data_IF_099852965593
#
_entry.id   IF_099852965593
#
_cell.length_a   1.000
_cell.length_b   1.000
_cell.length_c   1.000
_cell.angle_alpha   90.00
_cell.angle_beta   90.00
_cell.angle_gamma   90.00
#
_symmetry.space_group_name_H-M   'P 1'
#
loop_
_entity.id
_entity.type
_entity.pdbx_description
1 polymer ?
#
# COMPACT_ATOMS: atom_id res chain seq x y z
N UNK A 1 -16.57 -0.36 -14.21
CA UNK A 1 -15.79 -1.36 -13.76
C UNK A 1 -16.41 -2.82 -12.98
N UNK A 2 -16.10 -3.15 -12.46
CA UNK A 2 -16.58 -4.78 -12.44
C UNK A 2 -15.57 -5.59 -11.29
N UNK A 3 -16.25 -6.24 -10.20
CA UNK A 3 -15.15 -6.58 -9.43
C UNK A 3 -16.15 -8.10 -9.01
N UNK A 4 -14.81 -8.91 -8.49
CA UNK A 4 -15.61 -10.50 -7.65
C UNK A 4 -16.40 -10.23 -6.31
N UNK A 5 -16.04 -9.13 -5.58
CA UNK A 5 -16.48 -8.79 -4.30
C UNK A 5 -17.82 -7.80 -4.47
N UNK A 6 -18.80 -8.23 -4.00
CA UNK A 6 -20.11 -7.73 -4.49
C UNK A 6 -20.30 -6.62 -3.64
N UNK A 7 -19.75 -6.38 -2.42
CA UNK A 7 -19.99 -5.18 -1.41
C UNK A 7 -18.56 -3.65 -1.93
N UNK A 8 -17.83 -3.95 -2.33
CA UNK A 8 -17.03 -2.69 -3.08
C UNK A 8 -17.47 -1.72 -4.33
N UNK A 9 -17.06 -0.88 -4.32
CA UNK A 9 -18.12 0.40 -5.08
C UNK A 9 -17.37 0.20 -6.99
N UNK A 10 -18.38 0.32 -7.81
CA UNK A 10 -17.88 0.20 -8.79
C UNK A 10 -17.35 1.27 -9.74
N UNK A 11 -18.01 2.27 -9.47
CA UNK A 11 -17.88 3.66 -9.70
C UNK A 11 -16.72 4.88 -9.09
N UNK A 12 -17.52 6.05 -9.25
CA UNK A 12 -16.34 7.54 -8.41
C UNK A 12 -15.87 6.81 -7.31
N UNK A 13 -16.40 6.38 -6.57
CA UNK A 13 -16.33 5.96 -5.22
C UNK A 13 -14.68 5.12 -5.00
N UNK A 14 -14.66 4.44 -5.96
CA UNK A 14 -13.35 3.52 -5.98
C UNK A 14 -12.26 4.11 -6.55
N UNK A 15 -10.96 3.65 -6.03
CA UNK A 15 -9.67 4.70 -6.12
C UNK A 15 -9.40 3.90 -7.67
N UNK A 16 -9.68 2.91 -7.95
CA UNK A 16 -9.21 2.60 -9.54
C UNK A 16 -10.18 3.13 -10.61
N UNK A 17 -11.15 3.39 -10.13
CA UNK A 17 -12.15 4.35 -11.20
C UNK A 17 -11.52 5.24 -11.25
N UNK A 18 -11.06 6.26 -10.38
CA UNK A 18 -10.68 7.00 -10.18
C UNK A 18 -9.00 7.49 -11.05
N UNK A 19 -8.40 6.18 -10.97
CA UNK A 19 -6.90 5.92 -11.08
C UNK A 19 -7.00 6.36 -13.05
N UNK A 20 -8.12 5.52 -13.40
CA UNK A 20 -8.48 5.44 -14.89
C UNK A 20 -9.56 7.06 -15.19
N UNK A 21 -9.96 7.41 -14.45
CA UNK A 21 -10.39 8.70 -14.62
C UNK A 21 -9.66 9.96 -14.74
N UNK A 22 -8.61 10.20 -14.22
CA UNK A 22 -7.24 10.79 -14.14
C UNK A 22 -6.80 10.71 -14.98
N UNK A 23 -6.22 9.69 -15.96
CA UNK A 23 -6.00 9.57 -16.87
C UNK A 23 -6.09 10.12 -18.25
N UNK A 24 -7.81 9.19 -18.24
CA UNK A 24 -8.70 9.85 -19.66
C UNK A 24 -8.98 11.59 -19.77
N UNK A 25 -9.34 12.09 -18.24
CA UNK A 25 -9.26 13.53 -18.36
C UNK A 25 -7.98 14.18 -18.79
N UNK A 26 -6.98 14.15 -18.44
CA UNK A 26 -5.43 14.36 -18.51
C UNK A 26 -4.79 14.41 -20.18
N UNK A 27 -5.03 12.95 -20.64
CA UNK A 27 -4.89 12.83 -22.04
C UNK A 27 -6.16 13.19 -23.05
N UNK A 28 -7.49 13.46 -22.56
CA UNK A 28 -8.25 13.78 -23.09
C UNK A 28 -9.31 12.48 -24.06
N UNK A 29 -8.72 11.23 -23.79
CA UNK A 29 -8.82 9.96 -23.68
C UNK A 29 -10.63 9.72 -24.82
N UNK A 30 -10.97 9.71 -25.44
CA UNK A 30 -12.23 9.56 -25.81
C UNK A 30 -13.09 8.31 -25.71
N UNK A 31 -12.26 6.87 -25.81
CA UNK A 31 -12.82 6.10 -25.96
C UNK A 31 -12.42 5.70 -24.22
N UNK A 32 -13.89 4.68 -24.09
CA UNK A 32 -14.00 3.59 -22.84
C UNK A 32 -13.34 3.00 -22.24
N UNK A 33 -12.86 2.60 -20.97
CA UNK A 33 -12.44 1.28 -20.22
C UNK A 33 -13.26 0.47 -19.62
N UNK A 34 -13.44 -0.76 -19.91
CA UNK A 34 -13.80 -1.76 -18.85
C UNK A 34 -12.60 -2.23 -17.76
N UNK A 35 -12.85 -2.17 -16.25
CA UNK A 35 -11.73 -2.44 -15.39
C UNK A 35 -13.08 -3.91 -14.73
N UNK A 36 -11.59 -5.00 -14.93
CA UNK A 36 -12.50 -6.00 -13.68
C UNK A 36 -11.51 -6.49 -12.92
N UNK A 37 -11.84 -6.14 -11.79
CA UNK A 37 -10.78 -6.27 -10.55
C UNK A 37 -11.14 -7.74 -9.76
N UNK A 38 -10.48 -8.61 -9.96
CA UNK A 38 -10.31 -9.57 -9.13
C UNK A 38 -9.73 -9.69 -8.01
N UNK A 39 -10.66 -9.28 -6.55
CA UNK A 39 -9.51 -8.56 -5.50
C UNK A 39 -9.16 -10.21 -4.83
N UNK A 40 -8.50 -10.36 -4.34
CA UNK A 40 -7.66 -11.70 -3.45
C UNK A 40 -7.11 -10.89 -2.31
N UNK A 41 -6.36 -9.68 -2.43
CA UNK A 41 -5.94 -8.71 -1.21
C UNK A 41 -6.85 -8.52 -0.58
N UNK A 42 -7.12 -9.34 0.81
CA UNK A 42 -7.76 -8.54 1.78
C UNK A 42 -8.15 -7.13 1.68
N UNK A 43 -9.47 -7.03 2.37
CA UNK A 43 -10.30 -5.39 2.09
C UNK A 43 -10.14 -5.35 3.91
N UNK A 44 -9.12 -3.72 3.85
CA UNK A 44 -9.04 -2.66 4.96
C UNK A 44 -8.27 -4.64 5.88
N UNK A 45 -7.26 -4.51 5.83
CA UNK A 45 -5.76 -5.51 5.89
C UNK A 45 -4.75 -5.19 6.26
N UNK A 46 -4.64 -3.39 6.09
CA UNK A 46 -3.11 -2.68 5.65
C UNK A 46 -2.40 -3.39 4.91
N UNK A 47 -2.95 -4.06 3.53
CA UNK A 47 -2.00 -4.61 3.07
C UNK A 47 -1.72 -3.53 1.66
N UNK A 48 -2.37 -2.44 1.86
CA UNK A 48 -2.35 -1.12 0.54
C UNK A 48 -3.00 -2.14 -0.58
N UNK A 49 -4.14 -2.74 -0.43
CA UNK A 49 -5.25 -3.59 -1.22
C UNK A 49 -5.56 -2.73 -2.67
N UNK A 50 -6.48 -1.08 -2.16
CA UNK A 50 -6.70 -0.24 -3.05
C UNK A 50 -5.65 0.44 -3.89
N UNK A 51 -4.66 0.85 -3.11
CA UNK A 51 -3.93 1.61 -4.08
C UNK A 51 -2.91 0.68 -4.95
N UNK A 52 -2.86 -0.51 -4.53
CA UNK A 52 -2.18 -1.74 -5.75
C UNK A 52 -3.40 -1.79 -6.35
N UNK A 53 -4.78 -1.53 -6.66
CA UNK A 53 -5.40 -1.63 -7.78
C UNK A 53 -5.51 -0.51 -8.94
N UNK A 54 -5.22 1.00 -8.22
CA UNK A 54 -4.95 2.07 -8.64
C UNK A 54 -3.74 2.38 -9.07
N UNK A 55 -2.51 1.85 -8.49
CA UNK A 55 -1.36 1.52 -9.38
C UNK A 55 -1.65 0.47 -11.26
N UNK A 56 -1.64 -0.57 -10.71
CA UNK A 56 -2.16 -1.49 -11.50
C UNK A 56 -3.18 -0.99 -12.81
N UNK A 57 -4.42 0.22 -12.21
CA UNK A 57 -4.63 0.87 -13.63
C UNK A 57 -3.63 1.81 -13.87
N UNK A 58 -3.19 2.78 -14.19
CA UNK A 58 -2.44 3.74 -14.25
C UNK A 58 -1.27 3.08 -15.54
N UNK A 59 -1.11 1.95 -14.60
CA UNK A 59 -0.23 0.94 -15.93
C UNK A 59 -0.32 0.39 -16.71
N UNK A 60 -1.55 -0.33 -16.70
CA UNK A 60 -2.66 -0.80 -17.26
C UNK A 60 -3.20 0.69 -18.53
N UNK A 61 -3.49 1.34 -18.32
CA UNK A 61 -4.06 2.93 -19.07
C UNK A 61 -2.78 2.85 -19.99
N UNK A 62 -1.39 3.28 -19.56
CA UNK A 62 -0.16 3.58 -19.87
C UNK A 62 0.25 2.74 -21.12
N UNK A 63 -0.26 1.46 -20.72
CA UNK A 63 0.09 0.51 -21.83
C UNK A 63 -0.79 0.38 -22.71
N UNK A 64 -2.35 0.63 -22.45
CA UNK A 64 -3.27 0.13 -23.25
C UNK A 64 -3.27 1.40 -24.31
N UNK A 65 -3.37 2.51 -24.09
CA UNK A 65 -3.46 4.19 -24.76
C UNK A 65 -2.07 4.11 -25.18
N UNK A 66 -0.89 3.53 -24.93
CA UNK A 66 0.43 3.79 -25.27
C UNK A 66 1.08 5.55 -24.92
N UNK A 67 0.51 5.77 -23.69
CA UNK A 67 0.39 7.25 -23.29
C UNK A 67 2.32 7.42 -23.04
N UNK A 68 3.36 6.14 -22.89
CA UNK A 68 4.92 6.19 -23.11
C UNK A 68 5.18 7.32 -21.11
N UNK A 69 4.34 7.19 -20.52
CA UNK A 69 4.83 7.41 -19.12
C UNK A 69 5.63 6.73 -18.36
N UNK A 70 6.60 6.89 -18.15
CA UNK A 70 7.86 6.81 -17.38
C UNK A 70 7.09 6.49 -15.84
N UNK A 71 7.86 5.44 -15.01
CA UNK A 71 7.45 5.20 -13.69
C UNK A 71 7.38 5.62 -12.95
N UNK A 72 8.15 7.08 -12.82
CA UNK A 72 7.90 8.17 -12.05
C UNK A 72 6.82 9.31 -12.34
N UNK A 73 6.76 9.29 -13.46
CA UNK A 73 5.49 10.19 -13.73
C UNK A 73 4.08 9.34 -13.50
N UNK A 74 4.31 7.76 -13.50
CA UNK A 74 2.82 7.54 -12.76
C UNK A 74 2.96 7.06 -11.25
N UNK A 75 4.07 7.41 -10.86
CA UNK A 75 4.20 7.48 -9.08
C UNK A 75 3.68 9.38 -9.13
N UNK A 76 3.68 10.26 -9.81
CA UNK A 76 3.96 11.35 -9.26
C UNK A 76 1.64 11.64 -9.81
N UNK A 77 1.45 10.86 -10.28
CA UNK A 77 0.38 10.99 -10.72
C UNK A 77 -0.19 9.90 -9.66
N UNK A 78 0.46 8.95 -8.80
CA UNK A 78 -0.32 7.85 -7.86
C UNK A 78 -0.34 8.75 -7.17
N UNK A 79 0.38 9.55 -6.12
CA UNK A 79 0.24 10.03 -5.19
C UNK A 79 -1.08 11.39 -5.01
N UNK A 80 -1.34 11.48 -6.19
CA UNK A 80 -3.07 12.19 -6.07
C UNK A 80 -3.61 11.43 -5.98
N UNK A 81 -3.58 9.98 -6.02
CA UNK A 81 -4.83 9.37 -5.71
C UNK A 81 -5.09 8.29 -4.52
N UNK A 82 -3.18 8.51 -3.43
CA UNK A 82 -3.39 7.84 -1.97
C UNK A 82 -1.49 7.77 -2.03
N UNK A 83 -1.51 8.07 -0.70
CA UNK A 83 0.37 7.88 -0.28
C UNK A 83 0.73 6.74 -0.85
N UNK A 84 0.35 5.41 -0.65
CA UNK A 84 0.70 3.86 -1.09
C UNK A 84 0.64 4.30 -2.12
N UNK A 85 0.12 4.58 -3.32
CA UNK A 85 0.11 4.27 -4.79
C UNK A 85 1.87 4.17 -5.82
N UNK A 86 2.36 5.25 -5.11
CA UNK A 86 3.91 5.53 -5.35
C UNK A 86 4.76 4.28 -5.31
N UNK A 87 4.39 3.81 -4.26
CA UNK A 87 5.01 2.71 -3.50
C UNK A 87 4.67 1.27 -4.64
N UNK A 88 3.28 1.53 -4.19
CA UNK A 88 2.96 0.12 -5.49
C UNK A 88 3.07 0.07 -6.64
N UNK A 89 3.39 1.15 -7.40
CA UNK A 89 3.97 1.39 -8.79
C UNK A 89 5.66 0.70 -8.71
N UNK A 90 6.08 1.40 -7.99
CA UNK A 90 7.88 1.24 -7.75
C UNK A 90 7.62 -0.61 -7.77
N UNK A 91 7.24 -0.87 -6.64
CA UNK A 91 7.32 -2.23 -6.43
C UNK A 91 8.71 -2.62 -5.60
N UNK A 92 8.32 -4.25 -4.67
CA UNK A 92 9.87 -4.31 -4.55
C UNK A 92 10.50 -4.00 -2.65
N UNK A 93 11.28 -4.03 -2.24
CA UNK A 93 11.37 -3.81 -0.95
C UNK A 93 12.55 -2.22 -0.99
N UNK A 94 11.45 -1.39 -0.53
CA UNK A 94 11.80 0.03 -0.18
C UNK A 94 11.41 0.74 1.24
N UNK A 95 12.94 1.97 1.38
CA UNK A 95 12.08 2.35 2.49
C UNK A 95 11.48 3.92 2.03
N UNK A 96 10.83 3.93 2.67
CA UNK A 96 9.94 4.87 1.98
C UNK A 96 10.01 6.49 3.89
N UNK A 97 9.95 7.55 3.44
CA UNK A 97 10.51 8.22 4.53
C UNK A 97 9.50 9.83 4.24
N UNK A 98 9.02 10.66 5.54
CA UNK A 98 8.32 11.94 4.89
C UNK A 98 7.13 11.18 5.24
N UNK A 99 5.77 11.43 4.46
CA UNK A 99 4.72 11.08 4.52
C UNK A 99 4.56 9.79 3.70
N UNK A 100 6.00 9.49 2.58
CA UNK A 100 5.73 8.12 2.14
C UNK A 100 6.38 8.41 0.34
N UNK A 101 6.34 9.69 0.33
CA UNK A 101 6.50 10.10 -0.91
C UNK A 101 8.60 10.24 -1.27
N UNK A 102 9.08 9.91 0.02
CA UNK A 102 10.55 9.57 -0.10
C UNK A 102 10.74 8.07 -0.08
N UNK A 103 11.03 7.72 -1.89
CA UNK A 103 11.28 6.35 -1.94
C UNK A 103 12.64 5.93 -2.22
N UNK A 104 13.31 5.01 -1.36
CA UNK A 104 14.71 4.78 -1.94
C UNK A 104 14.65 2.99 -1.85
N UNK A 105 14.96 2.33 -2.93
CA UNK A 105 15.03 1.02 -3.28
C UNK A 105 16.05 0.45 -2.09
N UNK A 106 15.69 -0.78 -1.53
CA UNK A 106 16.83 -1.80 -0.64
C UNK A 106 16.95 -2.90 -1.34
N UNK A 107 17.98 -3.42 -0.62
CA UNK A 107 17.94 -5.03 -1.37
C UNK A 107 16.51 -5.81 -0.68
N UNK A 108 16.32 -6.86 -1.90
CA UNK A 108 14.88 -8.18 -1.24
C UNK A 108 15.16 -8.33 -0.22
N UNK A 109 14.14 -8.47 0.40
CA UNK A 109 14.13 -9.27 1.34
C UNK A 109 14.65 -10.79 1.17
N UNK A 110 15.32 -11.51 2.04
CA UNK A 110 15.51 -12.92 2.04
C UNK A 110 14.55 -13.85 2.46
N UNK A 111 14.57 -14.88 1.14
CA UNK A 111 13.56 -15.53 1.07
C UNK A 111 13.17 -16.06 1.98
N UNK A 112 11.52 -16.13 2.65
CA UNK A 112 10.76 -16.40 3.43
C UNK A 112 9.85 -16.69 3.24
N UNK A 113 8.93 -17.74 4.02
CA UNK A 113 7.21 -17.89 3.82
C UNK A 113 6.28 -16.44 5.08
N UNK A 114 6.20 -15.76 4.26
CA UNK A 114 5.19 -15.21 5.06
C UNK A 114 3.91 -15.91 5.37
N UNK A 115 3.27 -15.76 6.80
CA UNK A 115 1.72 -16.10 6.90
C UNK A 115 0.77 -15.19 7.44
N UNK A 116 -0.45 -14.72 6.99
CA UNK A 116 -0.98 -13.16 7.23
C UNK A 116 -2.27 -14.17 7.45
N UNK A 117 -2.40 -13.23 8.87
CA UNK A 117 -3.54 -13.98 9.79
C UNK A 117 -4.38 -12.51 10.00
N UNK A 118 -5.80 -12.36 9.19
CA UNK A 118 -6.57 -11.02 9.22
C UNK A 118 -7.56 -11.77 10.40
N UNK A 119 -7.82 -11.24 11.18
CA UNK A 119 -9.42 -11.31 11.95
C UNK A 119 -10.02 -10.27 11.46
N UNK A 120 -11.77 -11.18 11.71
CA UNK A 120 -12.95 -10.29 10.73
C UNK A 120 -13.12 -8.90 11.55
N UNK A 121 -12.18 -7.84 11.96
CA UNK A 121 -12.48 -6.63 11.99
C UNK A 121 -11.85 -6.01 10.87
N UNK A 122 -11.70 -4.29 11.39
CA UNK A 122 -11.26 -3.32 9.62
C UNK A 122 -11.40 -2.55 10.53
N UNK A 123 -10.12 -1.64 10.83
CA UNK A 123 -9.55 -1.13 11.16
C UNK A 123 -9.50 0.56 10.31
N UNK A 124 -10.41 1.51 11.13
CA UNK A 124 -10.04 2.82 10.13
C UNK A 124 -8.57 3.47 10.54
N UNK A 125 -7.43 3.58 8.99
CA UNK A 125 -6.47 4.13 9.25
C UNK A 125 -6.80 5.82 9.80
N UNK A 126 -7.55 6.32 9.43
CA UNK A 126 -7.48 7.90 10.15
C UNK A 126 -7.83 7.49 11.68
N UNK A 127 -8.39 6.34 12.10
CA UNK A 127 -9.07 6.24 13.46
C UNK A 127 -7.11 6.12 14.05
N UNK A 128 -6.35 5.43 13.51
CA UNK A 128 -5.34 4.83 14.59
C UNK A 128 -4.83 6.03 14.19
N UNK A 129 -4.15 7.07 12.92
CA UNK A 129 -3.32 7.58 12.88
C UNK A 129 -3.57 9.01 14.06
N UNK A 130 -4.96 9.05 14.20
CA UNK A 130 -5.42 10.43 14.91
C UNK A 130 -5.11 9.81 16.50
N UNK A 131 -5.31 8.77 17.08
CA UNK A 131 -4.87 7.88 18.17
C UNK A 131 -3.54 8.16 18.16
N UNK A 132 -2.35 7.77 17.44
CA UNK A 132 -1.02 7.87 17.65
C UNK A 132 -0.53 9.00 17.69
N UNK A 133 -0.97 10.32 16.92
CA UNK A 133 -0.53 12.03 17.60
C UNK A 133 -0.97 12.19 18.41
N UNK A 134 -2.32 11.93 19.12
CA UNK A 134 -2.32 11.91 20.58
C UNK A 134 -1.03 11.45 21.35
N UNK A 135 -0.18 10.82 21.03
CA UNK A 135 0.46 10.14 22.15
C UNK A 135 2.02 10.53 21.79
N UNK A 136 3.08 10.33 22.59
CA UNK A 136 4.55 10.89 21.88
C UNK A 136 5.02 9.34 21.80
N UNK A 137 5.84 9.00 20.88
CA UNK A 137 6.04 7.87 19.90
C UNK A 137 8.11 7.77 21.26
N UNK A 138 8.29 6.75 22.05
CA UNK A 138 9.14 6.89 22.98
C UNK A 138 10.04 5.65 22.47
N UNK A 139 9.31 4.66 21.81
CA UNK A 139 10.36 3.20 21.22
C UNK A 139 10.21 3.83 19.69
N UNK A 140 10.99 3.71 19.12
CA UNK A 140 10.79 3.52 17.82
C UNK A 140 11.64 2.61 17.01
N UNK A 141 10.99 1.12 15.88
CA UNK A 141 11.69 0.18 15.80
C UNK A 141 12.94 0.25 15.25
N UNK A 142 13.62 -0.77 15.39
CA UNK A 142 15.42 -1.05 14.66
C UNK A 142 15.13 -1.02 13.39
N UNK A 143 15.38 0.85 12.76
CA UNK A 143 15.14 0.53 11.11
C UNK A 143 16.56 0.43 10.77
N UNK A 144 17.61 0.75 11.89
CA UNK A 144 19.08 0.51 10.83
C UNK A 144 19.74 -1.07 11.12
N UNK A 145 18.77 -1.90 11.95
CA UNK A 145 18.94 -3.55 11.95
C UNK A 145 18.31 -3.89 11.05
N UNK A 146 17.09 -3.29 10.81
CA UNK A 146 16.25 -4.42 9.30
C UNK A 146 17.31 -3.78 8.28
N UNK A 147 17.88 -2.97 8.15
CA UNK A 147 18.56 -2.22 6.53
C UNK A 147 19.87 -3.15 6.56
N UNK A 148 20.79 -3.68 8.04
CA UNK A 148 21.87 -4.24 8.00
C UNK A 148 21.31 -5.61 7.59
N UNK A 149 20.48 -6.10 7.92
CA UNK A 149 20.04 -6.80 7.91
C UNK A 149 19.57 -7.65 6.47
N UNK A 150 18.78 -6.44 6.09
CA UNK A 150 18.46 -7.00 4.38
C UNK A 150 20.40 -6.96 3.64
N UNK A 151 20.97 -6.24 4.11
CA UNK A 151 22.01 -5.79 3.22
C UNK A 151 22.74 -7.23 3.75
N UNK A 152 22.63 -7.63 4.44
CA UNK A 152 23.32 -9.30 4.90
C UNK A 152 22.63 -10.35 4.22
N UNK A 153 21.25 -10.24 3.70
CA UNK A 153 20.81 -11.18 3.53
C UNK A 153 20.36 -12.09 4.81
N UNK A 154 20.45 -11.61 6.01
CA UNK A 154 19.96 -12.42 7.67
C UNK A 154 18.65 -11.89 7.80
N UNK A 155 17.76 -13.01 7.53
CA UNK A 155 16.45 -13.12 7.95
C UNK A 155 16.06 -13.23 9.31
N UNK A 156 16.82 -13.36 10.11
CA UNK A 156 16.71 -13.20 11.72
C UNK A 156 16.83 -12.33 12.50
N UNK A 157 18.17 -11.26 11.47
CA UNK A 157 18.34 -9.64 11.74
C UNK A 157 17.29 -9.09 11.99
N UNK A 158 16.83 -9.25 10.24
CA UNK A 158 15.50 -8.32 9.81
C UNK A 158 14.16 -8.72 11.23
N UNK A 159 13.79 -10.16 11.06
CA UNK A 159 12.80 -10.57 11.67
C UNK A 159 12.70 -9.79 13.22
N UNK A 160 13.70 -9.91 14.14
CA UNK A 160 14.31 -9.07 15.51
C UNK A 160 14.29 -7.86 15.41
N UNK A 161 14.08 -7.32 14.41
CA UNK A 161 14.41 -5.59 14.36
C UNK A 161 13.04 -5.22 13.83
N UNK A 162 11.74 -5.88 13.59
CA UNK A 162 11.31 -5.41 13.17
C UNK A 162 9.99 -5.16 14.20
N UNK A 163 9.57 -3.89 13.66
CA UNK A 163 7.91 -3.21 14.51
C UNK A 163 7.13 -2.42 14.00
N UNK A 164 6.12 -1.57 14.14
CA UNK A 164 5.25 -1.02 13.96
C UNK A 164 4.44 -0.53 14.92
N UNK A 165 4.73 1.30 15.22
CA UNK A 165 4.61 1.71 16.58
C UNK A 165 2.85 1.95 16.17
N UNK A 166 2.41 1.83 15.19
CA UNK A 166 0.81 1.65 15.24
C UNK A 166 0.26 0.60 15.68
N UNK A 167 1.23 -0.50 16.22
CA UNK A 167 0.44 -1.78 17.29
C UNK A 167 0.20 -1.02 18.60
N UNK A 168 0.68 0.06 19.01
CA UNK A 168 0.46 0.65 20.20
C UNK A 168 -0.96 1.28 20.71
N UNK A 169 -1.52 1.39 19.68
CA UNK A 169 -2.72 2.21 19.59
C UNK A 169 -3.68 1.14 19.02
N UNK A 170 -3.46 0.54 17.54
CA UNK A 170 -4.55 -0.56 17.51
C UNK A 170 -4.57 -1.86 18.71
N UNK A 171 -3.94 -2.61 19.28
CA UNK A 171 -3.77 -3.08 20.15
C UNK A 171 -4.63 -2.67 20.99
N UNK A 172 -4.72 -1.92 21.45
CA UNK A 172 -5.72 -1.59 22.84
C UNK A 172 -6.85 -1.19 22.38
N UNK A 173 -7.26 -0.22 21.36
CA UNK A 173 -8.68 -0.81 20.53
C UNK A 173 -9.04 -1.89 20.01
N UNK A 174 -8.32 -2.68 19.84
CA UNK A 174 -9.04 -3.98 19.19
C UNK A 174 -7.69 -5.45 20.23
N UNK A 175 -8.31 -6.04 21.46
CA UNK A 175 -7.43 -6.78 21.64
C UNK A 175 -6.90 -8.15 20.85
N UNK A 176 -7.96 -8.50 20.17
CA UNK A 176 -7.96 -10.01 19.40
C UNK A 176 -6.85 -9.86 18.65
N UNK A 177 -5.92 -8.63 17.97
CA UNK A 177 -4.96 -8.64 17.94
C UNK A 177 -3.80 -9.12 18.76
N UNK A 178 -3.26 -8.83 19.44
CA UNK A 178 -2.90 -10.11 20.55
C UNK A 178 -2.94 -10.74 20.54
N UNK A 179 -3.97 -11.98 20.54
CA UNK A 179 -4.18 -13.07 20.47
C UNK A 179 -3.74 -13.71 19.51
N UNK A 180 -3.28 -13.11 18.48
CA UNK A 180 -2.91 -13.67 17.12
C UNK A 180 -1.10 -13.58 16.68
N UNK A 181 -0.89 -12.70 17.52
CA UNK A 181 1.29 -12.28 17.36
C UNK A 181 1.58 -13.20 18.52
#
# INVERSE_FOLDING_TARGET
>A
MTTNLKFLPTGDGNIAYKAAQLLMDEFDLKEGVQITLNKHIPVAAGLAGGSSNAAAVLFGMNRLFGLRLTQQELMDRGVKLGADVPYCIMRGTVLAEGIGEELSVLPAMPKCTVLIAKPPISVSTKMVYEALDSKEIVEHPDIDGILEGLRKGDLHKVADSMGNVLEDVTIPMHPVIADIK
#
